data_IF_633440412742
#
_entry.id   IF_633440412742
#
_cell.length_a   1.000
_cell.length_b   1.000
_cell.length_c   1.000
_cell.angle_alpha   90.00
_cell.angle_beta   90.00
_cell.angle_gamma   90.00
#
_symmetry.space_group_name_H-M   'P 1'
#
loop_
_entity.id
_entity.type
_entity.pdbx_description
1 polymer ?
#
# COMPACT_ATOMS: atom_id res chain seq x y z
N UNK A 1 47.36 56.36 35.45
CA UNK A 1 47.20 55.21 36.41
C UNK A 1 46.36 54.44 36.41
N UNK A 2 46.69 53.16 36.35
CA UNK A 2 45.80 51.43 36.29
C UNK A 2 45.78 51.62 38.29
N UNK A 3 44.53 50.86 38.34
CA UNK A 3 44.01 49.97 38.30
C UNK A 3 42.67 49.85 39.09
N UNK A 4 41.49 48.61 38.51
CA UNK A 4 40.67 48.19 39.33
C UNK A 4 39.59 48.76 39.51
N UNK A 5 38.30 47.53 39.75
CA UNK A 5 37.92 45.97 39.66
C UNK A 5 36.45 45.59 38.91
N UNK A 6 36.74 44.55 38.75
CA UNK A 6 35.18 43.86 37.92
C UNK A 6 34.10 43.80 39.02
N UNK A 7 32.54 43.72 38.58
CA UNK A 7 31.85 42.88 38.94
C UNK A 7 30.88 42.58 37.51
N UNK A 8 31.28 41.47 37.35
CA UNK A 8 30.10 40.66 36.74
C UNK A 8 28.48 40.69 37.21
N UNK A 9 27.32 41.06 36.99
CA UNK A 9 26.26 40.65 37.49
C UNK A 9 25.69 39.30 35.59
N UNK A 10 26.24 38.50 35.74
CA UNK A 10 25.32 37.48 34.25
C UNK A 10 23.62 37.28 34.97
N UNK A 11 23.05 38.26 33.82
CA UNK A 11 21.60 37.55 34.25
C UNK A 11 20.85 37.73 32.35
N UNK A 12 21.12 36.03 32.13
CA UNK A 12 20.86 36.10 30.54
C UNK A 12 19.26 35.87 30.50
N UNK A 13 18.84 36.49 29.93
CA UNK A 13 17.02 36.35 29.94
C UNK A 13 17.19 36.09 28.44
N UNK A 14 16.97 34.75 27.50
CA UNK A 14 15.55 34.42 27.51
C UNK A 14 14.89 34.98 26.68
N UNK A 15 15.15 34.97 25.34
CA UNK A 15 14.36 35.38 24.51
C UNK A 15 13.81 34.03 23.41
N UNK A 16 12.84 33.15 23.56
CA UNK A 16 11.94 32.87 23.49
C UNK A 16 12.01 32.18 21.62
N UNK A 17 12.82 31.22 21.51
CA UNK A 17 12.72 30.21 20.91
C UNK A 17 11.19 29.55 20.69
N UNK A 18 10.17 30.11 20.16
CA UNK A 18 8.78 29.88 20.23
C UNK A 18 8.46 29.46 18.19
N UNK A 19 9.01 29.16 17.54
CA UNK A 19 8.32 29.01 16.36
C UNK A 19 8.48 27.26 16.05
N UNK A 20 7.61 26.80 16.92
CA UNK A 20 7.58 25.51 16.54
C UNK A 20 6.78 24.95 15.33
N UNK A 21 7.86 24.39 14.50
CA UNK A 21 7.31 23.72 12.88
C UNK A 21 5.85 22.77 13.48
N UNK A 22 5.31 23.42 13.95
CA UNK A 22 3.88 22.05 13.49
C UNK A 22 4.27 21.46 12.25
N UNK A 23 5.28 20.32 12.39
CA UNK A 23 5.43 19.31 11.52
C UNK A 23 3.97 19.13 11.60
N UNK A 24 2.65 19.05 11.10
CA UNK A 24 1.59 17.94 11.08
C UNK A 24 1.91 17.02 10.04
N UNK A 25 2.87 15.96 10.74
CA UNK A 25 3.01 14.55 10.49
C UNK A 25 1.28 14.43 9.78
N UNK A 26 2.00 14.19 8.65
CA UNK A 26 0.15 13.69 7.79
C UNK A 26 0.41 12.64 8.13
N UNK A 27 -0.86 12.29 8.44
CA UNK A 27 -1.57 11.07 8.97
C UNK A 27 -1.38 9.81 8.06
N UNK A 28 -0.31 9.10 8.24
CA UNK A 28 -0.19 8.01 7.15
C UNK A 28 -1.10 6.82 7.62
N UNK A 29 -1.88 6.52 6.49
CA UNK A 29 -3.22 5.55 6.20
C UNK A 29 -2.85 4.69 6.85
N UNK A 30 -3.70 4.03 7.80
CA UNK A 30 -3.31 2.87 8.18
C UNK A 30 -4.39 1.67 7.23
N UNK A 31 -4.17 0.53 7.54
CA UNK A 31 -4.37 -0.68 7.12
C UNK A 31 -5.75 -0.59 6.42
N UNK A 32 -5.88 -0.44 4.97
CA UNK A 32 -7.64 0.04 4.18
C UNK A 32 -8.07 1.38 4.23
N UNK A 33 -7.11 2.39 4.41
CA UNK A 33 -7.02 3.37 3.81
C UNK A 33 -6.52 3.86 2.63
N UNK A 34 -8.17 4.59 2.13
CA UNK A 34 -7.59 4.95 0.31
C UNK A 34 -6.34 5.36 0.38
N UNK A 35 -5.56 4.70 -1.08
CA UNK A 35 -4.34 5.43 -1.15
C UNK A 35 -4.11 5.66 -3.27
N UNK A 36 -3.57 7.27 -3.17
CA UNK A 36 -2.86 7.30 -4.35
C UNK A 36 -1.61 6.34 -4.67
N UNK A 37 -1.27 5.66 -5.96
CA UNK A 37 -0.59 5.10 -6.41
C UNK A 37 0.64 5.93 -7.17
N UNK A 38 0.10 7.10 -7.59
CA UNK A 38 0.97 8.54 -8.41
C UNK A 38 1.39 8.16 -9.78
N UNK A 39 0.82 6.65 -10.59
CA UNK A 39 0.78 6.71 -11.62
C UNK A 39 -0.39 6.98 -12.42
N UNK A 40 0.00 7.43 -13.96
CA UNK A 40 -1.59 7.59 -14.60
C UNK A 40 -1.67 6.83 -15.52
N UNK A 41 -1.02 5.52 -15.53
CA UNK A 41 -1.51 3.84 -16.15
C UNK A 41 -1.85 3.11 -14.57
N UNK A 42 -3.02 2.46 -15.28
CA UNK A 42 -3.23 1.37 -14.31
C UNK A 42 -2.12 0.00 -14.57
N UNK A 43 -2.04 -0.23 -13.18
CA UNK A 43 -1.11 -1.56 -12.98
C UNK A 43 -1.51 -2.53 -13.83
N UNK A 44 -1.29 -3.20 -14.24
CA UNK A 44 -0.83 -4.83 -14.27
C UNK A 44 -0.78 -6.38 -13.40
N UNK A 45 -0.51 -5.50 -12.52
CA UNK A 45 -0.48 -6.74 -11.13
C UNK A 45 -0.87 -6.24 -10.30
N UNK A 46 -1.48 -7.41 -9.41
CA UNK A 46 -2.08 -7.05 -7.91
C UNK A 46 -1.18 -6.08 -6.83
N UNK A 47 0.01 -5.69 -7.52
CA UNK A 47 0.88 -5.21 -6.06
C UNK A 47 1.71 -4.28 -7.17
N UNK A 48 0.69 -2.79 -6.47
CA UNK A 48 1.33 -1.36 -7.04
C UNK A 48 2.48 -0.55 -5.84
N UNK A 49 3.81 -1.30 -5.79
CA UNK A 49 4.50 -0.75 -4.58
C UNK A 49 5.09 0.84 -5.40
N UNK A 50 5.04 1.57 -5.13
CA UNK A 50 5.23 3.14 -5.12
C UNK A 50 5.44 3.84 -4.10
N UNK A 51 5.95 4.82 -3.39
CA UNK A 51 6.04 5.04 -2.40
C UNK A 51 4.68 5.87 -2.30
N UNK A 52 3.73 5.23 -1.40
CA UNK A 52 2.49 6.04 -0.78
C UNK A 52 2.71 6.81 0.23
N UNK A 53 3.43 7.81 0.38
CA UNK A 53 3.67 8.66 0.94
C UNK A 53 2.32 8.78 1.93
N UNK A 54 1.01 8.80 1.69
CA UNK A 54 -0.21 7.96 2.55
C UNK A 54 0.05 6.96 3.52
N UNK A 55 0.45 5.88 2.99
CA UNK A 55 0.40 5.07 3.51
C UNK A 55 1.72 4.22 4.99
N UNK A 56 1.56 4.24 5.59
CA UNK A 56 2.53 3.89 7.10
C UNK A 56 3.57 2.98 6.15
N UNK A 57 3.17 2.31 5.54
CA UNK A 57 4.59 1.28 5.28
C UNK A 57 4.93 1.39 3.84
N UNK A 58 4.80 2.47 3.20
CA UNK A 58 4.64 2.92 1.99
C UNK A 58 4.08 2.38 0.83
N UNK A 59 2.86 1.02 1.39
CA UNK A 59 2.63 0.23 0.24
C UNK A 59 0.98 0.68 0.32
N UNK A 60 0.77 0.49 -1.46
CA UNK A 60 -0.38 0.38 -1.66
C UNK A 60 -0.82 -0.57 -2.73
N UNK A 61 -1.90 -1.68 -2.04
CA UNK A 61 -2.37 -2.29 -3.15
C UNK A 61 -4.13 -2.48 -3.71
N UNK A 62 -4.09 -3.13 -4.87
CA UNK A 62 -5.05 -3.08 -5.95
C UNK A 62 -4.83 -4.49 -5.59
N UNK A 63 -5.71 -5.53 -4.85
CA UNK A 63 -5.96 -7.21 -4.89
C UNK A 63 -6.86 -7.33 -6.13
N UNK A 64 -7.60 -7.01 -6.75
CA UNK A 64 -9.03 -7.15 -7.64
C UNK A 64 -7.89 -7.94 -8.97
N UNK A 65 -8.46 -8.67 -9.37
CA UNK A 65 -8.25 -9.88 -10.61
C UNK A 65 -9.47 -9.28 -11.93
N UNK A 66 -9.23 -8.43 -12.79
CA UNK A 66 -9.92 -7.81 -13.86
C UNK A 66 -9.72 -8.66 -14.97
N UNK A 67 -10.81 -9.29 -15.78
CA UNK A 67 -10.52 -9.91 -17.12
C UNK A 67 -10.87 -9.06 -18.08
N UNK A 68 -9.89 -8.13 -18.59
CA UNK A 68 -9.77 -7.19 -19.83
C UNK A 68 -10.11 -7.90 -21.03
N UNK A 69 -11.73 -7.14 -21.59
CA UNK A 69 -11.71 -7.66 -22.89
C UNK A 69 -11.04 -7.47 -24.02
N UNK A 70 -10.83 -8.02 -24.77
CA UNK A 70 -9.94 -7.97 -25.85
C UNK A 70 -10.38 -7.28 -26.92
N UNK A 71 -11.64 -6.92 -27.00
CA UNK A 71 -12.34 -6.58 -28.17
C UNK A 71 -12.05 -5.06 -28.77
N UNK A 72 -12.06 -4.55 -29.70
CA UNK A 72 -11.73 -3.22 -30.09
C UNK A 72 -12.78 -2.34 -29.03
N UNK A 73 -12.84 -1.14 -28.88
CA UNK A 73 -13.98 -0.22 -28.54
C UNK A 73 -13.95 0.90 -28.97
N UNK A 74 -15.42 1.87 -29.35
CA UNK A 74 -15.56 3.39 -29.39
C UNK A 74 -15.84 4.01 -28.30
N UNK A 75 -16.07 3.22 -27.37
CA UNK A 75 -16.46 3.82 -25.77
C UNK A 75 -16.05 2.81 -24.62
N UNK A 76 -16.23 3.77 -23.29
CA UNK A 76 -16.18 2.77 -21.92
C UNK A 76 -17.46 1.86 -21.89
N UNK A 77 -18.86 2.43 -22.45
CA UNK A 77 -19.70 1.78 -22.23
C UNK A 77 -19.46 0.63 -23.41
N UNK A 78 -18.45 0.37 -23.34
CA UNK A 78 -18.38 -1.21 -24.64
C UNK A 78 -17.55 -1.90 -24.18
N UNK A 79 -16.82 -1.37 -23.17
CA UNK A 79 -15.58 -2.21 -22.62
C UNK A 79 -16.20 -2.69 -21.28
N UNK A 80 -17.25 -1.72 -20.78
CA UNK A 80 -18.71 -2.38 -19.25
C UNK A 80 -19.14 -3.20 -20.56
N UNK A 81 -19.86 -3.40 -21.38
CA UNK A 81 -21.35 -3.94 -21.67
C UNK A 81 -21.10 -5.72 -21.14
N UNK A 82 -19.37 -5.90 -21.25
CA UNK A 82 -19.03 -7.83 -20.76
C UNK A 82 -18.51 -7.86 -19.51
N UNK A 83 -18.24 -6.43 -19.20
CA UNK A 83 -17.75 -6.99 -17.38
C UNK A 83 -18.80 -6.46 -16.69
N UNK A 84 -18.83 -7.19 -15.18
CA UNK A 84 -19.72 -7.60 -14.50
C UNK A 84 -20.80 -5.97 -14.22
N UNK A 85 -21.16 -5.10 -14.16
CA UNK A 85 -21.26 -3.72 -14.05
C UNK A 85 -20.65 -2.90 -13.05
N UNK A 86 -20.57 -1.35 -13.86
CA UNK A 86 -19.92 -0.57 -13.16
C UNK A 86 -18.76 0.31 -14.20
N UNK A 87 -18.46 0.95 -13.57
CA UNK A 87 -17.18 1.88 -14.61
C UNK A 87 -15.85 1.28 -14.41
N UNK A 88 -15.43 -0.01 -14.63
CA UNK A 88 -14.71 -1.08 -14.47
C UNK A 88 -13.57 -0.52 -15.77
N UNK A 89 -13.77 -0.33 -16.55
CA UNK A 89 -12.45 -0.51 -18.24
C UNK A 89 -12.80 1.16 -18.81
N UNK A 90 -11.83 1.88 -19.11
CA UNK A 90 -12.46 2.68 -19.92
C UNK A 90 -11.55 2.11 -21.31
N UNK A 91 -11.99 2.62 -22.64
CA UNK A 91 -11.49 2.53 -23.59
C UNK A 91 -10.59 3.60 -24.44
N UNK A 92 -9.39 3.55 -24.70
CA UNK A 92 -7.98 3.96 -24.86
C UNK A 92 -7.67 3.18 -26.13
N UNK A 93 -7.46 4.28 -27.06
CA UNK A 93 -6.84 4.19 -28.39
C UNK A 93 -7.20 2.60 -29.29
N UNK A 94 -8.93 2.83 -29.03
CA UNK A 94 -9.75 1.89 -29.45
C UNK A 94 -9.25 0.27 -28.82
N UNK A 95 -8.62 0.25 -27.95
CA UNK A 95 -8.28 -0.92 -26.78
C UNK A 95 -9.44 -0.38 -25.52
N UNK A 96 -9.72 -2.06 -24.82
CA UNK A 96 -10.18 -1.65 -23.33
C UNK A 96 -9.04 -1.77 -22.79
N UNK A 97 -9.22 -0.96 -21.48
CA UNK A 97 -8.35 -1.69 -20.37
C UNK A 97 -8.61 -1.10 -19.12
N UNK A 98 -7.91 -1.42 -17.91
CA UNK A 98 -8.75 -1.23 -16.55
C UNK A 98 -9.04 0.50 -16.63
N UNK A 99 -9.86 0.84 -15.76
CA UNK A 99 -10.00 2.43 -15.66
C UNK A 99 -9.47 2.81 -14.32
N UNK A 100 -8.42 3.82 -14.79
CA UNK A 100 -7.52 4.54 -13.61
C UNK A 100 -8.13 4.39 -12.47
N UNK A 101 -9.69 5.61 -12.59
CA UNK A 101 -10.03 5.78 -11.29
C UNK A 101 -11.10 4.49 -10.28
N UNK A 102 -11.33 3.15 -11.37
CA UNK A 102 -11.74 1.87 -10.65
C UNK A 102 -10.30 1.73 -9.55
N UNK A 103 -9.16 1.62 -10.06
CA UNK A 103 -7.77 1.19 -9.59
C UNK A 103 -8.12 2.16 -8.17
N UNK A 104 -7.76 3.14 -8.11
CA UNK A 104 -7.80 4.13 -6.90
C UNK A 104 -8.69 3.96 -6.04
N UNK A 105 -10.01 3.71 -6.86
CA UNK A 105 -11.00 3.97 -5.86
C UNK A 105 -10.64 2.70 -4.86
N UNK A 106 -10.66 1.63 -5.48
CA UNK A 106 -9.65 -0.04 -4.84
C UNK A 106 -8.48 -0.16 -4.42
N UNK A 107 -7.52 0.91 -4.23
CA UNK A 107 -6.20 0.88 -3.97
C UNK A 107 -6.34 1.58 -2.50
N UNK A 108 -5.93 0.54 -1.51
CA UNK A 108 -5.83 0.52 -0.09
C UNK A 108 -4.54 0.28 0.35
N UNK A 109 -4.41 1.10 1.52
CA UNK A 109 -2.76 1.19 2.21
C UNK A 109 -2.91 -0.69 2.74
N UNK A 110 -1.95 -0.95 2.47
CA UNK A 110 -1.27 -2.21 3.38
C UNK A 110 0.37 -2.10 4.55
N UNK A 111 0.84 -3.17 4.61
CA UNK A 111 1.36 -3.26 5.51
C UNK A 111 1.73 -4.79 5.61
N UNK A 112 3.37 -4.55 5.89
CA UNK A 112 3.50 -6.05 6.18
C UNK A 112 3.39 -7.14 7.53
N UNK A 113 2.97 -8.09 7.68
CA UNK A 113 3.12 -8.60 8.53
C UNK A 113 2.94 -10.21 9.35
N UNK A 114 3.17 -10.65 10.37
CA UNK A 114 3.36 -12.34 10.49
C UNK A 114 1.99 -13.05 10.92
N UNK A 115 1.37 -11.90 11.84
CA UNK A 115 -0.17 -12.77 11.52
C UNK A 115 -1.69 -11.97 11.44
N UNK A 116 -2.92 -12.44 11.33
CA UNK A 116 -3.80 -11.69 11.04
C UNK A 116 -4.56 -10.32 12.30
N UNK A 117 -3.86 -10.68 13.04
CA UNK A 117 -3.85 -9.58 14.35
C UNK A 117 -2.92 -8.33 14.35
N UNK A 118 -1.43 -8.20 13.15
CA UNK A 118 -1.14 -7.24 13.08
C UNK A 118 -1.82 -6.44 11.91
N UNK A 119 -2.89 -7.54 11.39
CA UNK A 119 -4.05 -6.33 10.04
C UNK A 119 -5.08 -5.74 10.65
N UNK A 120 -5.30 -5.88 12.00
CA UNK A 120 -6.24 -5.42 13.00
C UNK A 120 -5.58 -3.79 13.50
N UNK A 121 -6.21 -2.69 12.88
CA UNK A 121 -5.92 -1.68 13.75
C UNK A 121 -5.89 -1.24 15.05
N UNK A 122 -5.50 -2.12 15.81
CA UNK A 122 -6.19 -1.71 17.35
C UNK A 122 -5.15 -1.93 18.06
N UNK A 123 -3.56 -2.27 17.40
CA UNK A 123 -2.44 -2.11 17.97
C UNK A 123 -1.90 -0.56 18.42
N UNK A 124 -2.22 -0.74 19.55
CA UNK A 124 -1.73 0.25 20.92
C UNK A 124 -1.20 1.90 20.75
N UNK A 125 -1.03 2.21 19.64
CA UNK A 125 -1.26 4.04 19.35
C UNK A 125 -1.99 4.54 18.65
N UNK A 126 -2.98 4.26 19.09
CA UNK A 126 -4.27 5.41 18.98
C UNK A 126 -4.56 5.99 17.91
N UNK A 127 -4.26 5.46 16.57
CA UNK A 127 -4.72 5.47 15.46
C UNK A 127 -5.99 5.28 14.93
N UNK A 128 -7.14 6.64 14.30
CA UNK A 128 -8.04 6.04 13.87
C UNK A 128 -8.12 4.61 12.92
N UNK A 129 -8.95 3.72 14.01
CA UNK A 129 -9.52 2.54 12.89
C UNK A 129 -9.91 3.68 11.21
N UNK A 130 -9.62 2.84 10.29
CA UNK A 130 -10.81 3.32 8.93
C UNK A 130 -11.72 3.14 9.01
N UNK A 131 -12.11 4.23 9.27
CA UNK A 131 -13.84 4.16 9.57
C UNK A 131 -14.27 3.34 8.11
N UNK A 132 -15.30 2.06 8.80
CA UNK A 132 -15.88 0.86 7.73
C UNK A 132 -16.21 1.81 6.74
N UNK A 133 -16.91 2.85 6.57
CA UNK A 133 -17.69 3.84 5.13
C UNK A 133 -15.94 4.43 4.71
N UNK A 134 -14.93 4.22 4.91
CA UNK A 134 -13.72 4.75 4.25
C UNK A 134 -12.83 3.62 4.09
N UNK A 135 -13.16 3.19 3.83
CA UNK A 135 -12.30 1.38 3.59
C UNK A 135 -13.26 0.50 2.20
N UNK A 136 -12.44 0.13 1.50
CA UNK A 136 -13.34 -0.04 0.29
C UNK A 136 -13.36 -2.23 0.10
N UNK A 137 -13.04 -2.37 2.03
CA UNK A 137 -12.90 -3.50 2.17
C UNK A 137 -13.90 -3.86 3.32
N UNK A 138 -14.94 -4.57 3.03
CA UNK A 138 -16.19 -5.13 3.83
C UNK A 138 -15.86 -6.24 4.71
N UNK A 139 -15.23 -7.08 4.26
CA UNK A 139 -14.81 -8.25 5.00
C UNK A 139 -13.28 -8.22 5.61
N UNK A 140 -12.50 -7.23 6.49
CA UNK A 140 -11.98 -6.82 6.92
C UNK A 140 -10.42 -7.23 5.83
N UNK A 141 -9.57 -7.36 7.28
CA UNK A 141 -8.01 -7.81 6.18
C UNK A 141 -7.08 -8.61 7.10
N UNK A 142 -6.96 -10.20 6.53
CA UNK A 142 -6.00 -11.09 6.74
C UNK A 142 -4.44 -10.77 6.32
N UNK A 143 -3.29 -11.62 7.13
CA UNK A 143 -2.16 -11.58 6.79
C UNK A 143 -2.05 -12.30 6.48
N UNK A 144 -1.80 -11.99 4.29
CA UNK A 144 -1.59 -13.50 3.26
C UNK A 144 -0.43 -13.27 2.50
N UNK A 145 -0.12 -13.92 1.47
CA UNK A 145 0.61 -13.19 0.31
C UNK A 145 -0.23 -13.06 -0.68
N UNK A 146 0.70 -12.38 -1.51
CA UNK A 146 -0.40 -11.56 -2.64
C UNK A 146 0.03 -11.78 -4.48
N UNK A 147 1.27 -12.19 -4.25
CA UNK A 147 2.11 -11.97 -5.01
C UNK A 147 3.80 -12.95 -4.87
N UNK A 148 3.71 -13.76 -6.45
CA UNK A 148 4.81 -14.53 -6.32
C UNK A 148 6.02 -14.16 -7.12
N UNK A 149 6.54 -12.57 -7.47
CA UNK A 149 7.36 -12.16 -7.74
C UNK A 149 7.62 -10.29 -7.51
N UNK A 150 8.48 -9.52 -7.52
CA UNK A 150 9.07 -8.74 -7.48
C UNK A 150 9.49 -8.24 -6.09
N UNK A 151 9.73 -7.19 -5.69
CA UNK A 151 10.19 -6.68 -3.98
C UNK A 151 9.79 -7.10 -2.86
N UNK A 152 8.18 -7.49 -2.92
CA UNK A 152 7.70 -8.24 -2.11
C UNK A 152 7.17 -9.99 -2.47
N UNK A 153 7.95 -10.44 -3.14
CA UNK A 153 7.50 -11.77 -2.96
C UNK A 153 7.44 -12.59 -2.02
N UNK A 154 6.54 -13.63 -1.99
CA UNK A 154 6.39 -14.18 -1.14
C UNK A 154 6.48 -13.78 0.39
N UNK A 155 6.06 -12.40 0.35
CA UNK A 155 6.00 -11.51 1.82
C UNK A 155 4.54 -11.68 1.62
N UNK A 156 3.81 -11.64 3.64
CA UNK A 156 2.81 -11.37 3.95
C UNK A 156 2.75 -10.11 4.30
N UNK A 157 1.29 -10.03 3.69
CA UNK A 157 0.70 -8.03 3.65
C UNK A 157 -0.74 -8.80 4.16
N UNK A 158 -1.16 -7.09 4.88
CA UNK A 158 -2.61 -6.93 4.94
C UNK A 158 -3.14 -6.75 3.80
N UNK A 159 -3.97 -8.25 3.63
CA UNK A 159 -4.66 -8.11 2.24
C UNK A 159 -6.40 -8.07 2.19
N UNK A 160 -7.12 -7.44 1.98
CA UNK A 160 -8.44 -6.69 1.95
C UNK A 160 -8.97 -9.03 1.49
N UNK A 161 -9.84 -8.94 2.61
CA UNK A 161 -10.61 -10.45 2.12
C UNK A 161 -11.84 -10.21 1.29
N UNK A 162 -12.34 -9.41 0.38
CA UNK A 162 -13.41 -9.06 -0.50
C UNK A 162 -12.19 -9.67 -2.16
N UNK A 163 -11.06 -9.46 -1.70
CA UNK A 163 -10.12 -9.72 -3.05
C UNK A 163 -9.27 -10.97 -3.04
N UNK A 164 -9.58 -11.82 -2.18
CA UNK A 164 -8.99 -13.10 -1.46
C UNK A 164 -9.35 -14.34 -2.56
N UNK A 165 -10.20 -14.52 -3.70
CA UNK A 165 -11.11 -15.49 -4.35
C UNK A 165 -9.97 -16.18 -4.73
N UNK A 166 -8.48 -16.18 -5.01
CA UNK A 166 -7.63 -16.77 -5.75
C UNK A 166 -6.27 -16.96 -5.00
N UNK A 167 -6.78 -16.87 -3.99
CA UNK A 167 -4.92 -16.58 -2.94
C UNK A 167 -4.87 -18.14 -2.30
N UNK A 168 -5.61 -18.93 -2.06
CA UNK A 168 -4.90 -20.56 -1.61
C UNK A 168 -4.12 -20.98 -2.28
N UNK A 169 -3.99 -20.95 -3.48
CA UNK A 169 -2.74 -22.02 -4.42
C UNK A 169 -1.24 -20.97 -4.39
N UNK A 170 -1.35 -19.85 -3.98
CA UNK A 170 -0.22 -18.76 -3.76
C UNK A 170 0.20 -18.57 -2.12
N UNK A 171 -0.35 -19.04 -1.18
CA UNK A 171 0.01 -19.33 -0.01
C UNK A 171 0.99 -20.69 0.10
N UNK A 172 0.24 -21.77 -0.25
CA UNK A 172 0.94 -22.88 -0.64
C UNK A 172 1.89 -22.76 -1.64
N UNK A 173 2.06 -22.17 -2.73
CA UNK A 173 3.59 -21.89 -3.36
C UNK A 173 4.43 -21.20 -2.81
N UNK A 174 3.97 -20.33 -1.76
CA UNK A 174 5.40 -19.38 -0.88
C UNK A 174 5.56 -20.31 -0.13
N UNK A 175 5.29 -21.41 0.28
CA UNK A 175 5.42 -22.15 1.62
C UNK A 175 7.53 -22.46 1.55
N UNK A 176 8.33 -22.11 2.37
CA UNK A 176 9.52 -22.12 2.82
C UNK A 176 10.29 -23.45 2.28
N UNK A 177 11.19 -23.36 1.58
CA UNK A 177 11.82 -24.42 0.66
C UNK A 177 10.81 -25.63 0.32
N UNK A 178 9.65 -25.36 -0.20
CA UNK A 178 8.51 -26.17 -0.83
C UNK A 178 8.00 -25.45 -1.64
N UNK A 179 7.67 -24.72 -1.57
CA UNK A 179 6.84 -24.01 -2.87
C UNK A 179 7.10 -23.55 -4.13
N UNK A 180 7.04 -23.94 -5.46
CA UNK A 180 7.78 -22.85 -6.54
C UNK A 180 8.20 -21.83 -6.41
N UNK A 181 7.49 -20.94 -5.86
CA UNK A 181 6.96 -19.47 -5.70
C UNK A 181 8.39 -19.36 -4.69
N UNK A 182 8.34 -19.79 -4.04
CA UNK A 182 9.89 -19.71 -2.41
C UNK A 182 10.77 -19.96 -3.07
N UNK A 183 10.98 -20.58 -3.92
CA UNK A 183 12.30 -21.67 -4.60
C UNK A 183 13.09 -20.35 -5.67
N UNK A 184 11.70 -19.85 -6.44
CA UNK A 184 12.54 -19.02 -7.67
C UNK A 184 12.31 -16.93 -6.96
N UNK A 185 11.90 -17.29 -5.20
CA UNK A 185 12.53 -16.22 -4.77
C UNK A 185 13.17 -15.95 -4.26
N UNK A 186 13.98 -16.88 -3.67
CA UNK A 186 15.01 -17.29 -2.03
C UNK A 186 15.83 -18.08 -2.85
N UNK A 187 15.89 -18.78 -3.95
CA UNK A 187 16.70 -20.38 -4.27
C UNK A 187 18.17 -19.49 -4.79
N UNK A 188 18.36 -18.20 -5.21
CA UNK A 188 19.11 -17.62 -6.84
C UNK A 188 20.43 -17.13 -5.52
N UNK A 189 19.64 -16.70 -4.20
CA UNK A 189 20.56 -15.83 -3.41
C UNK A 189 21.48 -16.81 -3.11
N UNK A 190 21.37 -18.20 -2.35
CA UNK A 190 21.90 -19.69 -1.88
C UNK A 190 23.45 -19.75 -2.68
N UNK A 191 23.48 -19.41 -3.73
CA UNK A 191 24.42 -20.18 -4.14
C UNK A 191 25.27 -19.10 -4.79
N UNK A 192 25.77 -17.84 -4.33
CA UNK A 192 27.05 -16.77 -4.20
C UNK A 192 27.73 -16.95 -3.19
N UNK A 193 27.72 -17.58 -1.76
CA UNK A 193 28.52 -17.77 -0.71
C UNK A 193 29.07 -19.35 -1.17
N UNK A 194 30.24 -19.73 -1.86
CA UNK A 194 30.73 -20.98 -1.84
C UNK A 194 31.79 -20.35 -2.81
#
# INVERSE_FOLDING_TARGET
MSITRVKSSFFAAAALLAGGLLLTACPQGDVGAPCNHGTVEPPSSKLVTFPALSCSDLLCVYGEEQTVPETPCGSDQECNSQGGGGDIFECVNNSCRLSLDYVLERSMCSKTCSTDDDCNNTSLNNRPTVDDDETACSTGFSCTVLQRLGQFCCQRLCVCNDDLDTLDDLEQECEPNVGDAWIECYGNDQMTTG
#
